data_IF_056161633146
#
_entry.id   IF_056161633146
#
_cell.length_a   1.000
_cell.length_b   1.000
_cell.length_c   1.000
_cell.angle_alpha   90.00
_cell.angle_beta   90.00
_cell.angle_gamma   90.00
#
_symmetry.space_group_name_H-M   'P 1'
#
loop_
_entity.id
_entity.type
_entity.pdbx_description
1 polymer ?
#
# COMPACT_ATOMS: atom_id res chain seq x y z
N UNK A 1 -2.86 4.76 -9.24
CA UNK A 1 -3.19 4.72 -7.08
C UNK A 1 -3.74 5.36 -6.74
N UNK A 2 -4.40 4.87 -5.56
CA UNK A 2 -5.60 5.58 -5.04
C UNK A 2 -5.16 5.92 -3.30
N UNK A 3 -4.92 7.56 -3.21
CA UNK A 3 -4.13 8.40 -2.29
C UNK A 3 -5.40 7.80 -1.41
N UNK A 4 -5.73 7.48 0.30
CA UNK A 4 -6.45 7.48 0.95
C UNK A 4 -6.54 9.02 1.82
N UNK A 5 -6.79 10.06 2.21
CA UNK A 5 -6.54 10.85 3.02
C UNK A 5 -7.92 11.24 4.08
N UNK A 6 -7.41 11.13 4.83
CA UNK A 6 -8.24 11.20 6.06
C UNK A 6 -8.50 12.74 6.93
N UNK A 7 -9.58 13.13 6.75
CA UNK A 7 -9.64 14.86 7.17
C UNK A 7 -10.24 14.70 8.19
N UNK A 8 -9.49 15.12 9.79
CA UNK A 8 -10.00 15.74 11.07
C UNK A 8 -10.71 17.45 10.52
N UNK A 9 -11.95 17.09 11.43
CA UNK A 9 -12.88 17.99 11.45
C UNK A 9 -12.78 18.50 10.21
N UNK A 10 -13.85 18.16 8.63
CA UNK A 10 -13.75 18.61 7.61
C UNK A 10 -14.69 20.13 7.67
N UNK A 11 -15.69 20.69 8.62
CA UNK A 11 -16.34 21.64 9.12
C UNK A 11 -15.40 22.68 9.19
N UNK A 12 -14.94 22.69 10.05
CA UNK A 12 -13.80 23.73 10.42
C UNK A 12 -12.70 23.79 9.35
N UNK A 13 -12.35 23.27 8.60
CA UNK A 13 -11.69 22.98 7.30
C UNK A 13 -12.20 23.44 6.42
N UNK A 14 -13.08 23.73 5.98
CA UNK A 14 -14.33 24.17 5.24
C UNK A 14 -14.75 25.69 5.44
N UNK A 15 -14.25 26.29 6.54
CA UNK A 15 -14.22 27.52 6.74
C UNK A 15 -13.21 28.23 6.03
N UNK A 16 -12.04 27.47 6.00
CA UNK A 16 -10.72 28.75 5.74
C UNK A 16 -10.06 27.79 4.57
N UNK A 17 -10.69 26.61 3.40
CA UNK A 17 -10.03 25.85 2.73
C UNK A 17 -10.78 25.22 1.97
N UNK A 18 -11.07 25.07 0.87
CA UNK A 18 -11.48 24.52 -0.56
C UNK A 18 -11.49 23.17 -0.96
N UNK A 19 -10.12 22.70 -0.71
CA UNK A 19 -9.84 21.60 -1.62
C UNK A 19 -8.63 20.83 -0.54
N UNK A 20 -8.50 20.01 -1.08
CA UNK A 20 -6.89 18.90 -0.18
C UNK A 20 -5.88 18.96 -1.93
N UNK A 21 -4.65 19.37 -2.01
CA UNK A 21 -3.71 19.48 -2.82
C UNK A 21 -2.63 18.21 -2.30
N UNK A 22 -2.08 17.09 -3.51
CA UNK A 22 -1.64 16.30 -3.39
C UNK A 22 0.05 16.25 -4.19
N UNK A 23 0.91 15.99 -2.92
CA UNK A 23 2.57 16.07 -3.73
C UNK A 23 3.37 15.27 -3.29
N UNK A 24 3.95 15.08 -4.43
CA UNK A 24 4.63 13.65 -5.06
C UNK A 24 6.20 13.90 -4.81
N UNK A 25 7.48 12.84 -4.20
CA UNK A 25 8.49 12.62 -4.45
C UNK A 25 8.91 11.16 -4.67
N UNK A 26 10.07 11.43 -4.65
CA UNK A 26 10.79 9.70 -4.97
C UNK A 26 11.62 9.21 -3.70
N UNK A 27 11.88 10.09 -2.45
CA UNK A 27 12.65 9.94 -1.53
C UNK A 27 11.35 11.00 -0.37
N UNK A 28 11.84 9.92 1.03
CA UNK A 28 11.07 10.88 2.02
C UNK A 28 11.39 11.87 2.64
N UNK A 29 12.92 12.86 2.31
CA UNK A 29 13.52 13.79 2.39
C UNK A 29 13.54 14.43 1.08
N UNK A 30 13.35 13.92 -0.12
CA UNK A 30 13.39 14.43 -1.88
C UNK A 30 12.26 15.98 -1.48
N UNK A 31 12.66 17.08 -2.81
CA UNK A 31 11.84 17.71 -3.51
C UNK A 31 10.48 16.97 -3.75
N UNK A 32 9.75 17.48 -3.17
CA UNK A 32 7.99 17.60 -3.18
C UNK A 32 7.14 18.01 -3.99
N UNK A 33 6.97 17.54 -5.01
CA UNK A 33 6.22 18.54 -6.45
C UNK A 33 4.66 18.23 -6.28
N UNK A 34 3.93 19.40 -6.75
CA UNK A 34 2.18 19.55 -7.00
C UNK A 34 2.25 18.20 -7.79
N UNK A 35 0.72 17.45 -7.67
CA UNK A 35 0.57 16.69 -8.83
C UNK A 35 -0.88 17.14 -9.44
N UNK A 36 -0.93 18.29 -9.52
CA UNK A 36 -2.20 18.88 -10.03
C UNK A 36 -3.58 18.09 -9.50
N UNK A 37 -3.73 17.03 -8.11
CA UNK A 37 -4.38 16.18 -8.10
C UNK A 37 -5.00 17.04 -6.66
N UNK A 38 -6.10 17.25 -7.16
CA UNK A 38 -6.77 18.39 -6.39
C UNK A 38 -8.29 17.69 -5.78
N UNK A 39 -8.71 17.46 -4.61
CA UNK A 39 -10.02 16.82 -4.25
C UNK A 39 -11.01 18.08 -3.24
N UNK A 40 -12.12 18.55 -3.50
CA UNK A 40 -12.35 19.22 -3.13
C UNK A 40 -13.12 18.40 -1.94
N UNK A 41 -13.10 19.58 -0.55
CA UNK A 41 -13.36 19.64 0.79
C UNK A 41 -15.34 19.40 0.86
N UNK A 42 -15.65 18.07 1.29
CA UNK A 42 -17.05 18.15 1.50
C UNK A 42 -17.74 18.40 2.47
N UNK A 43 -18.67 18.55 3.23
CA UNK A 43 -19.36 18.63 4.41
C UNK A 43 -19.86 17.27 4.97
N UNK A 44 -19.61 16.81 5.68
CA UNK A 44 -19.88 15.09 6.44
C UNK A 44 -18.98 14.61 5.59
N UNK A 45 -17.88 14.34 4.56
CA UNK A 45 -16.93 13.48 3.99
C UNK A 45 -15.31 13.94 4.60
N UNK A 46 -15.22 12.38 5.07
CA UNK A 46 -14.21 12.55 6.31
C UNK A 46 -12.87 11.88 5.57
N UNK A 47 -13.21 10.72 4.36
CA UNK A 47 -12.13 9.71 3.33
C UNK A 47 -12.57 10.35 1.79
N UNK A 48 -11.00 10.94 1.76
CA UNK A 48 -10.89 10.79 0.26
C UNK A 48 -10.28 10.19 -0.30
N UNK A 49 -10.45 9.61 -1.23
CA UNK A 49 -9.86 8.50 -2.26
C UNK A 49 -9.67 9.82 -3.71
N UNK A 50 -8.34 9.94 -3.87
CA UNK A 50 -7.94 10.45 -4.57
C UNK A 50 -6.52 9.23 -5.75
N UNK A 51 -7.21 9.61 -6.87
CA UNK A 51 -6.17 8.91 -7.74
C UNK A 51 -5.16 9.53 -8.69
N UNK A 52 -3.89 9.38 -8.34
CA UNK A 52 -2.63 8.85 -8.97
C UNK A 52 -2.45 8.67 -10.09
N UNK A 53 -2.40 8.77 -11.15
CA UNK A 53 -2.11 7.97 -12.35
C UNK A 53 -0.72 7.63 -12.51
N UNK A 54 -0.11 8.53 -12.08
CA UNK A 54 1.39 8.66 -12.73
C UNK A 54 2.23 8.32 -11.24
N UNK A 55 1.62 7.80 -10.32
CA UNK A 55 1.77 7.26 -9.28
C UNK A 55 2.26 5.64 -9.05
N UNK A 56 3.49 5.76 -8.09
CA UNK A 56 3.09 3.98 -7.90
C UNK A 56 3.57 4.02 -6.57
N UNK A 57 4.36 2.44 -5.85
CA UNK A 57 4.52 2.54 -4.86
C UNK A 57 6.19 2.88 -4.02
N UNK A 58 6.79 3.51 -4.92
CA UNK A 58 8.16 3.73 -4.58
C UNK A 58 8.17 5.30 -4.14
N UNK A 59 7.28 6.02 -4.32
CA UNK A 59 7.04 7.81 -4.25
C UNK A 59 6.48 7.56 -2.68
N UNK A 60 6.74 8.83 -2.90
CA UNK A 60 6.11 9.31 -1.44
C UNK A 60 5.26 10.44 -1.39
N UNK A 61 4.09 10.88 -0.65
CA UNK A 61 3.28 11.38 -0.69
C UNK A 61 3.24 12.41 0.27
N UNK A 62 2.98 13.99 0.28
CA UNK A 62 2.41 14.82 1.37
C UNK A 62 0.98 15.26 0.49
N UNK A 63 0.43 16.22 1.21
CA UNK A 63 -0.93 16.99 1.44
C UNK A 63 -0.79 18.05 2.11
N UNK A 64 -1.91 19.04 1.64
CA UNK A 64 -2.18 20.49 2.31
C UNK A 64 -3.12 20.28 2.22
N UNK A 65 -4.49 21.58 2.89
CA UNK A 65 -5.22 22.03 2.83
C UNK A 65 -5.10 23.38 1.96
N UNK A 66 -6.04 23.22 1.02
CA UNK A 66 -5.48 25.11 0.22
C UNK A 66 -7.12 25.63 -0.01
N UNK A 67 -6.50 26.77 -0.58
CA UNK A 67 -8.23 27.42 -0.93
C UNK A 67 -7.83 28.28 -2.11
N UNK A 68 -8.16 28.27 -3.32
CA UNK A 68 -8.19 28.72 -4.52
C UNK A 68 -7.73 30.23 -4.42
N UNK A 69 -8.54 30.82 -3.51
CA UNK A 69 -8.28 32.77 -3.90
C UNK A 69 -7.39 32.70 -3.11
N UNK A 70 -6.31 33.05 -3.21
CA UNK A 70 -5.18 33.64 -2.73
C UNK A 70 -4.23 32.59 -1.94
N UNK A 71 -2.78 33.28 -1.69
CA UNK A 71 -2.13 31.98 -1.11
C UNK A 71 -2.22 31.66 0.34
N UNK A 72 -2.83 31.18 0.39
CA UNK A 72 -4.31 30.50 1.87
C UNK A 72 -3.59 28.93 1.98
N UNK A 73 -2.47 28.53 2.21
CA UNK A 73 -2.51 26.93 2.58
C UNK A 73 -2.05 26.15 3.91
N UNK A 74 -2.76 25.67 4.34
CA UNK A 74 -2.22 24.47 5.85
C UNK A 74 -0.48 24.27 5.49
N UNK A 75 -0.11 24.11 7.01
CA UNK A 75 0.91 23.27 6.70
C UNK A 75 1.00 21.77 5.98
N UNK A 76 2.10 21.57 5.58
CA UNK A 76 1.97 20.02 4.70
C UNK A 76 1.81 18.94 6.05
N UNK A 77 0.97 17.97 5.38
CA UNK A 77 1.22 16.56 6.74
C UNK A 77 2.23 16.31 6.42
N UNK A 78 2.85 15.07 7.48
CA UNK A 78 3.89 14.72 7.78
C UNK A 78 3.72 13.13 6.52
N UNK A 79 5.34 13.17 5.29
CA UNK A 79 5.32 12.02 4.07
C UNK A 79 4.79 10.97 4.92
N UNK A 80 3.81 10.74 3.86
CA UNK A 80 3.35 9.16 3.96
C UNK A 80 3.32 8.58 2.35
N UNK A 81 3.30 7.33 2.40
CA UNK A 81 3.14 6.09 1.09
C UNK A 81 1.47 5.85 1.42
N UNK A 82 0.94 5.22 -0.04
CA UNK A 82 -0.20 4.93 -0.20
C UNK A 82 -0.66 3.46 0.37
N UNK A 83 -1.09 3.62 1.83
CA UNK A 83 -1.91 2.50 2.75
C UNK A 83 -2.78 1.90 1.95
N UNK A 84 -2.70 0.89 1.09
CA UNK A 84 -3.11 0.00 -0.03
C UNK A 84 -2.34 -1.23 -0.09
N UNK A 85 -1.15 -1.38 0.43
CA UNK A 85 -0.25 -2.62 0.34
C UNK A 85 -0.42 -3.67 1.36
N UNK A 86 -1.24 -3.55 2.09
CA UNK A 86 -1.31 -4.17 3.49
C UNK A 86 -0.61 -5.92 3.23
N UNK A 87 -1.55 -6.66 2.23
CA UNK A 87 -1.03 -7.98 2.15
C UNK A 87 0.02 -8.32 1.55
N UNK A 88 0.41 -7.80 0.13
CA UNK A 88 1.96 -7.79 -0.16
C UNK A 88 3.04 -7.22 0.53
N UNK A 89 2.84 -6.31 1.26
CA UNK A 89 3.75 -5.41 2.19
C UNK A 89 4.35 -6.64 3.46
N UNK A 90 2.79 -6.68 3.89
CA UNK A 90 2.98 -7.62 5.57
C UNK A 90 3.49 -8.97 4.58
N UNK A 91 3.09 -9.42 3.56
CA UNK A 91 3.68 -11.00 2.87
C UNK A 91 5.35 -10.67 3.11
N UNK A 92 5.45 -9.47 2.14
CA UNK A 92 6.58 -8.96 2.50
C UNK A 92 7.97 -9.04 3.56
N UNK A 93 7.33 -8.11 4.65
CA UNK A 93 8.29 -8.16 5.98
C UNK A 93 7.74 -9.70 6.57
N UNK A 94 6.69 -10.14 6.38
CA UNK A 94 6.85 -11.65 6.44
C UNK A 94 7.60 -13.15 6.59
N UNK A 95 8.07 -12.52 5.35
CA UNK A 95 9.01 -13.39 4.32
C UNK A 95 10.66 -13.16 4.97
N UNK A 96 10.81 -11.60 5.05
CA UNK A 96 11.82 -11.23 5.30
C UNK A 96 12.03 -11.95 7.22
N UNK A 97 11.04 -11.69 7.60
CA UNK A 97 11.29 -11.99 9.48
C UNK A 97 11.07 -13.23 9.51
N UNK A 98 10.33 -14.15 8.72
CA UNK A 98 10.52 -15.25 8.74
C UNK A 98 12.01 -16.36 8.02
N UNK A 99 12.79 -15.62 7.24
CA UNK A 99 13.70 -15.96 6.38
C UNK A 99 12.78 -17.10 5.47
N UNK A 100 11.70 -16.64 5.08
CA UNK A 100 10.85 -17.32 4.35
C UNK A 100 10.81 -17.57 2.79
N UNK A 101 11.44 -16.19 2.45
CA UNK A 101 11.51 -16.14 0.82
C UNK A 101 11.15 -14.36 0.45
N UNK A 102 11.17 -13.81 -0.58
CA UNK A 102 11.46 -12.41 -0.80
C UNK A 102 10.54 -12.01 -1.97
N UNK A 103 10.20 -10.86 -2.13
CA UNK A 103 9.88 -10.12 -3.55
C UNK A 103 11.09 -9.49 -4.18
N UNK A 104 10.90 -9.88 -5.53
CA UNK A 104 12.28 -9.34 -6.62
C UNK A 104 10.76 -9.07 -7.57
N UNK A 105 11.86 -8.02 -8.62
CA UNK A 105 11.16 -6.89 -9.48
C UNK A 105 11.56 -8.26 -11.25
N UNK A 106 10.77 -8.46 -11.87
CA UNK A 106 11.22 -8.83 -13.35
C UNK A 106 11.42 -7.43 -14.02
N UNK A 107 12.70 -8.22 -14.81
CA UNK A 107 13.66 -6.55 -15.60
C UNK A 107 13.25 -7.39 -17.64
N UNK A 108 13.34 -6.30 -18.13
CA UNK A 108 13.24 -6.73 -19.35
C UNK A 108 14.01 -8.35 -20.01
N UNK A 109 12.95 -8.72 -20.69
CA UNK A 109 13.32 -10.33 -21.05
C UNK A 109 12.42 -11.39 -20.37
N UNK A 110 11.81 -10.89 -19.23
CA UNK A 110 10.75 -11.91 -18.60
C UNK A 110 9.21 -12.66 -19.59
N UNK A 111 9.33 -13.59 -19.77
CA UNK A 111 7.85 -14.20 -20.45
C UNK A 111 7.58 -15.19 -19.88
N UNK A 112 6.59 -16.01 -20.19
CA UNK A 112 5.67 -17.58 -19.42
C UNK A 112 6.74 -18.18 -18.89
N UNK A 113 7.85 -18.58 -19.30
CA UNK A 113 8.70 -19.80 -18.76
C UNK A 113 10.06 -19.03 -18.44
N UNK A 114 10.23 -17.87 -18.28
CA UNK A 114 11.48 -17.23 -17.27
C UNK A 114 11.27 -16.08 -16.99
N UNK A 115 11.77 -16.15 -15.84
CA UNK A 115 11.85 -14.64 -15.03
C UNK A 115 12.97 -14.19 -14.49
N UNK A 116 13.45 -12.67 -15.16
CA UNK A 116 14.51 -12.48 -15.07
C UNK A 116 14.58 -11.51 -14.03
N UNK A 117 15.65 -10.79 -13.02
CA UNK A 117 16.14 -10.33 -11.94
C UNK A 117 17.21 -9.77 -12.29
N UNK A 118 17.72 -8.82 -11.77
CA UNK A 118 18.76 -8.02 -11.51
C UNK A 118 19.15 -7.58 -10.22
N UNK A 119 18.14 -8.05 -9.34
CA UNK A 119 18.57 -8.27 -8.02
C UNK A 119 19.79 -9.06 -7.36
N UNK A 120 20.79 -8.30 -6.71
CA UNK A 120 21.72 -8.76 -6.33
C UNK A 120 21.81 -9.96 -5.30
N UNK A 121 20.89 -10.34 -4.58
CA UNK A 121 20.48 -11.03 -3.83
C UNK A 121 20.36 -12.60 -4.42
N UNK A 122 19.90 -12.49 -5.72
CA UNK A 122 19.87 -13.25 -6.26
C UNK A 122 21.43 -13.20 -7.46
N UNK A 123 21.13 -12.57 -8.36
CA UNK A 123 21.98 -12.45 -9.42
C UNK A 123 23.42 -12.18 -8.66
N UNK A 124 23.92 -13.15 -8.22
CA UNK A 124 25.40 -13.24 -7.13
C UNK A 124 25.76 -14.36 -7.29
N UNK A 125 26.98 -15.04 -7.55
CA UNK A 125 28.08 -16.16 -7.13
C UNK A 125 28.29 -16.03 -5.48
N UNK A 126 27.70 -15.39 -4.62
CA UNK A 126 27.53 -14.85 -3.28
C UNK A 126 27.02 -16.07 -2.39
N UNK A 127 26.26 -16.37 -2.90
CA UNK A 127 24.85 -17.06 -2.20
C UNK A 127 24.79 -18.52 -2.81
N UNK A 128 24.26 -19.48 -1.88
CA UNK A 128 24.37 -21.16 -2.09
C UNK A 128 23.56 -21.30 -3.49
N UNK A 129 24.26 -22.26 -4.45
CA UNK A 129 23.97 -23.12 -5.19
C UNK A 129 22.30 -23.56 -4.95
N UNK A 130 21.54 -23.66 -6.02
CA UNK A 130 20.21 -24.31 -6.18
C UNK A 130 19.26 -23.44 -4.73
N UNK A 131 19.30 -22.46 -4.95
CA UNK A 131 18.13 -21.62 -3.74
C UNK A 131 16.88 -21.95 -4.66
N UNK A 132 16.86 -22.19 -5.93
CA UNK A 132 15.54 -21.94 -6.75
C UNK A 132 14.58 -23.18 -6.67
N UNK A 133 15.29 -24.42 -7.22
CA UNK A 133 14.54 -25.47 -7.60
C UNK A 133 13.26 -26.00 -6.65
N UNK A 134 12.59 -25.81 -6.93
CA UNK A 134 11.14 -26.68 -6.14
C UNK A 134 10.60 -25.29 -5.30
N UNK A 135 10.86 -24.36 -5.33
CA UNK A 135 10.85 -22.95 -4.68
C UNK A 135 9.06 -22.34 -5.42
N UNK A 136 8.01 -21.94 -4.61
CA UNK A 136 6.77 -21.26 -4.91
C UNK A 136 7.25 -19.80 -5.63
N UNK A 137 6.96 -19.90 -7.22
CA UNK A 137 6.61 -18.12 -7.45
C UNK A 137 5.37 -17.76 -7.23
N UNK A 138 4.60 -16.79 -6.76
CA UNK A 138 3.69 -16.17 -7.02
C UNK A 138 3.85 -14.50 -7.81
N UNK A 139 3.30 -14.34 -9.01
CA UNK A 139 3.13 -12.93 -9.79
C UNK A 139 2.10 -11.90 -8.47
N UNK A 140 2.98 -11.06 -7.51
CA UNK A 140 2.27 -10.54 -6.95
C UNK A 140 1.65 -8.86 -7.55
N UNK A 141 2.19 -8.28 -9.11
CA UNK A 141 1.46 -6.81 -9.42
C UNK A 141 1.73 -7.73 -10.88
N UNK A 142 1.26 -6.36 -11.61
CA UNK A 142 1.10 -6.18 -13.40
C UNK A 142 -0.07 -7.52 -13.66
N UNK A 143 0.26 -7.28 -15.25
CA UNK A 143 -0.81 -8.11 -16.18
C UNK A 143 -0.93 -9.31 -15.31
N UNK A 144 -0.28 -10.14 -14.75
CA UNK A 144 0.14 -11.28 -14.32
C UNK A 144 -0.20 -11.49 -13.20
N UNK A 145 -0.45 -10.24 -12.18
CA UNK A 145 -1.02 -11.00 -10.69
C UNK A 145 -1.70 -11.96 -10.51
N UNK A 146 -1.27 -12.99 -9.64
CA UNK A 146 -2.30 -14.05 -9.46
C UNK A 146 -1.87 -14.78 -10.20
N UNK A 147 -0.93 -14.95 -10.97
CA UNK A 147 -0.52 -16.58 -11.28
C UNK A 147 0.97 -16.90 -10.45
N UNK A 148 0.85 -18.66 -10.39
CA UNK A 148 1.72 -19.38 -9.28
C UNK A 148 2.28 -20.05 -10.59
N UNK A 149 3.60 -19.90 -9.58
CA UNK A 149 4.53 -21.48 -10.80
C UNK A 149 5.32 -21.89 -9.54
N UNK A 150 6.22 -23.04 -9.87
CA UNK A 150 7.52 -23.47 -9.15
C UNK A 150 8.77 -23.64 -10.18
N UNK A 151 10.04 -22.89 -9.40
CA UNK A 151 11.15 -22.67 -9.82
C UNK A 151 11.84 -24.22 -10.62
N UNK A 152 11.91 -24.15 -11.41
CA UNK A 152 12.77 -25.20 -12.38
C UNK A 152 14.36 -25.92 -12.14
N UNK A 153 14.38 -23.91 -12.03
CA UNK A 153 16.36 -23.74 -12.44
C UNK A 153 16.87 -24.13 -10.73
N UNK A 154 18.24 -25.02 -10.90
CA UNK A 154 18.78 -25.57 -9.94
C UNK A 154 20.29 -24.15 -9.82
N UNK A 155 20.32 -23.57 -10.62
CA UNK A 155 20.99 -22.48 -10.45
C UNK A 155 20.66 -21.17 -11.01
N UNK A 156 20.62 -19.94 -10.31
CA UNK A 156 19.74 -18.79 -10.32
C UNK A 156 20.96 -17.91 -10.02
N UNK A 157 22.03 -17.79 -10.44
CA UNK A 157 23.35 -17.02 -10.06
C UNK A 157 22.83 -15.85 -11.24
N UNK A 158 23.35 -15.95 -12.74
CA UNK A 158 22.59 -15.14 -13.47
C UNK A 158 21.54 -14.58 -13.70
N UNK A 159 20.44 -14.85 -12.41
CA UNK A 159 19.32 -13.40 -12.74
C UNK A 159 18.43 -14.45 -12.88
N UNK A 160 18.37 -15.56 -13.78
CA UNK A 160 17.67 -15.85 -14.75
C UNK A 160 16.58 -17.51 -13.86
N UNK A 161 15.25 -17.57 -13.66
CA UNK A 161 14.50 -18.61 -13.50
C UNK A 161 13.58 -19.12 -14.22
N UNK A 162 13.55 -20.27 -14.38
CA UNK A 162 12.73 -21.41 -15.45
C UNK A 162 11.80 -21.60 -14.10
N UNK A 163 10.45 -21.36 -14.68
CA UNK A 163 9.31 -21.99 -13.98
C UNK A 163 8.41 -22.61 -14.53
N UNK A 164 7.43 -23.25 -13.58
CA UNK A 164 6.38 -24.29 -14.20
C UNK A 164 5.75 -24.75 -12.75
N UNK A 165 4.27 -24.60 -13.24
CA UNK A 165 3.65 -24.25 -14.95
C UNK A 165 4.05 -22.97 -15.68
N UNK A 166 3.93 -22.63 -16.97
CA UNK A 166 4.48 -21.27 -17.59
C UNK A 166 3.06 -20.62 -17.06
N UNK A 167 3.91 -19.16 -16.88
CA UNK A 167 2.52 -18.45 -16.75
C UNK A 167 1.51 -17.87 -17.81
N UNK A 168 0.61 -17.39 -17.50
CA UNK A 168 0.15 -16.81 -18.31
C UNK A 168 0.02 -16.05 -19.69
N UNK A 169 1.36 -15.54 -19.40
CA UNK A 169 1.90 -14.43 -20.84
C UNK A 169 2.99 -14.34 -20.13
N UNK A 170 3.60 -12.91 -20.42
CA UNK A 170 4.87 -12.45 -20.14
C UNK A 170 4.38 -11.16 -19.11
N UNK A 171 5.26 -11.37 -17.87
CA UNK A 171 5.09 -9.98 -16.66
C UNK A 171 6.01 -9.15 -17.69
N UNK A 172 5.53 -7.62 -17.53
CA UNK A 172 6.28 -6.24 -17.96
C UNK A 172 7.58 -6.44 -17.27
N UNK A 173 8.76 -5.29 -17.40
CA UNK A 173 9.64 -5.01 -16.83
C UNK A 173 8.78 -4.09 -15.47
N UNK A 174 9.39 -4.43 -14.15
CA UNK A 174 9.38 -3.79 -13.26
C UNK A 174 7.85 -4.40 -12.23
N UNK A 175 7.25 -5.73 -12.94
CA UNK A 175 6.41 -6.84 -12.67
C UNK A 175 6.85 -7.16 -11.20
N UNK A 176 6.56 -7.35 -10.19
CA UNK A 176 6.88 -7.57 -8.62
C UNK A 176 6.17 -9.13 -8.88
N UNK A 177 6.93 -10.19 -8.34
CA UNK A 177 6.80 -11.41 -7.73
C UNK A 177 7.50 -11.91 -6.78
N UNK A 178 6.93 -12.74 -5.93
CA UNK A 178 6.90 -13.44 -4.81
C UNK A 178 7.21 -14.68 -5.06
N UNK A 179 8.84 -14.89 -4.35
CA UNK A 179 9.21 -16.31 -4.32
C UNK A 179 9.37 -16.71 -2.70
N UNK A 180 8.89 -18.30 -2.34
CA UNK A 180 8.53 -18.43 -1.30
C UNK A 180 9.36 -19.95 -1.07
N UNK A 181 10.34 -20.10 -0.06
CA UNK A 181 10.70 -21.24 0.10
C UNK A 181 10.01 -22.07 1.44
N UNK A 182 9.12 -21.75 1.71
CA UNK A 182 8.42 -22.60 2.94
C UNK A 182 7.22 -23.07 3.12
N UNK A 183 6.20 -22.06 1.92
CA UNK A 183 5.11 -22.58 1.92
C UNK A 183 4.88 -21.89 0.22
N UNK A 184 3.75 -22.30 -0.13
CA UNK A 184 3.10 -21.67 -1.19
C UNK A 184 2.06 -20.50 -0.68
N UNK A 185 2.27 -19.87 -1.59
CA UNK A 185 0.93 -18.12 -1.28
C UNK A 185 0.01 -18.35 -1.09
N UNK A 186 -0.91 -19.78 -0.67
CA UNK A 186 -2.35 -20.28 -0.76
C UNK A 186 -1.98 -20.03 0.89
N UNK A 187 -1.06 -21.04 1.69
CA UNK A 187 -0.90 -21.28 2.39
C UNK A 187 -1.00 -19.94 3.76
N UNK A 188 0.57 -18.95 3.11
CA UNK A 188 0.55 -17.86 3.84
C UNK A 188 -1.11 -17.13 3.99
N UNK A 189 -1.19 -17.31 2.65
CA UNK A 189 -2.57 -16.60 2.57
C UNK A 189 -3.98 -16.83 3.56
N UNK A 190 -3.67 -18.17 3.86
CA UNK A 190 -4.92 -18.50 5.00
C UNK A 190 -4.26 -18.16 6.25
N UNK A 191 -3.19 -18.37 6.56
CA UNK A 191 -2.89 -17.64 7.99
C UNK A 191 -2.91 -16.08 7.74
N UNK A 192 -2.97 -15.06 6.77
CA UNK A 192 -3.28 -14.22 7.13
C UNK A 192 -4.37 -13.72 6.89
N UNK A 193 -5.72 -14.13 6.39
CA UNK A 193 -6.98 -14.24 6.51
C UNK A 193 -7.43 -14.37 8.15
N UNK A 194 -6.82 -15.56 8.17
CA UNK A 194 -6.47 -16.31 9.55
C UNK A 194 -6.63 -15.29 11.10
N UNK A 195 -5.35 -14.32 10.48
CA UNK A 195 -4.88 -13.08 11.43
C UNK A 195 -5.43 -12.11 11.35
N UNK A 196 -6.00 -11.41 9.89
CA UNK A 196 -7.15 -10.69 9.64
C UNK A 196 -8.54 -11.03 10.72
N UNK A 197 -8.98 -11.79 10.62
CA UNK A 197 -10.28 -11.86 11.28
C UNK A 197 -10.03 -11.83 12.88
N UNK A 198 -8.99 -11.75 13.33
CA UNK A 198 -8.81 -11.66 15.12
C UNK A 198 -8.30 -10.09 15.27
N UNK A 199 -8.03 -9.67 14.02
CA UNK A 199 -7.69 -8.05 14.38
C UNK A 199 -8.58 -6.62 13.87
N UNK A 200 -9.21 -6.02 14.82
CA UNK A 200 -10.16 -5.03 14.93
C UNK A 200 -9.58 -3.65 13.92
N UNK A 201 -10.45 -3.17 12.55
CA UNK A 201 -9.94 -2.68 12.13
C UNK A 201 -10.36 -1.39 12.71
N UNK A 202 -9.42 -0.92 13.44
CA UNK A 202 -9.19 0.41 14.44
C UNK A 202 -9.33 1.75 13.56
N UNK A 203 -10.27 2.66 12.95
CA UNK A 203 -10.39 3.43 12.22
C UNK A 203 -10.60 4.72 13.32
N UNK A 204 -9.97 5.82 13.27
CA UNK A 204 -10.02 6.85 14.29
C UNK A 204 -10.67 8.25 13.21
N UNK A 205 -11.71 8.79 14.20
CA UNK A 205 -12.49 10.06 13.73
C UNK A 205 -13.03 10.76 14.85
N UNK A 206 -12.65 11.85 14.70
CA UNK A 206 -12.51 13.06 15.32
C UNK A 206 -14.33 13.47 15.22
N UNK A 207 -14.53 13.31 16.65
CA UNK A 207 -16.39 13.41 16.43
C UNK A 207 -16.69 14.73 17.23
N UNK A 208 -17.69 15.48 16.71
CA UNK A 208 -17.96 16.75 17.50
C UNK A 208 -19.51 16.75 18.50
N UNK A 209 -18.97 17.78 19.85
CA UNK A 209 -20.17 17.21 20.89
C UNK A 209 -21.08 18.33 20.45
N UNK A 210 -22.08 17.97 20.87
CA UNK A 210 -23.60 18.68 20.45
C UNK A 210 -23.63 19.82 21.50
N UNK A 211 -23.45 20.83 20.31
CA UNK A 211 -23.51 22.20 21.44
C UNK A 211 -24.37 22.47 23.07
N UNK A 212 -24.52 22.10 24.36
CA UNK A 212 -25.14 22.61 25.56
C UNK A 212 -25.88 20.90 25.56
N UNK A 213 -25.22 19.93 25.21
CA UNK A 213 -25.39 18.36 25.50
C UNK A 213 -24.33 17.33 25.61
N UNK A 214 -24.28 16.25 26.56
CA UNK A 214 -23.47 15.28 26.82
C UNK A 214 -23.38 14.46 25.58
N UNK A 215 -23.47 14.74 24.27
CA UNK A 215 -23.34 13.72 23.26
C UNK A 215 -22.90 14.23 22.39
N UNK A 216 -22.50 12.97 21.55
CA UNK A 216 -21.66 13.84 19.92
C UNK A 216 -22.67 13.21 18.89
N UNK A 217 -21.94 14.48 17.77
CA UNK A 217 -22.52 14.25 16.70
C UNK A 217 -22.16 13.19 15.57
N UNK A 218 -22.83 12.07 15.40
CA UNK A 218 -22.95 10.56 14.77
C UNK A 218 -23.12 10.88 13.39
N UNK A 219 -24.37 11.89 13.00
CA UNK A 219 -24.45 11.87 11.48
C UNK A 219 -23.52 11.57 10.10
N UNK A 220 -22.40 11.91 10.68
CA UNK A 220 -21.43 11.92 9.84
C UNK A 220 -20.60 10.87 10.07
N UNK A 221 -20.77 9.87 10.38
CA UNK A 221 -20.18 8.23 10.63
C UNK A 221 -21.28 7.12 10.54
N UNK A 222 -22.11 7.02 9.59
CA UNK A 222 -23.35 6.60 9.10
C UNK A 222 -22.80 4.89 9.56
N UNK A 223 -21.94 4.07 9.62
CA UNK A 223 -21.12 3.08 10.15
C UNK A 223 -20.87 2.57 11.67
N UNK A 224 -21.12 3.59 12.39
CA UNK A 224 -21.57 3.19 13.80
C UNK A 224 -22.92 2.62 13.81
N UNK A 225 -23.40 2.37 14.36
CA UNK A 225 -24.42 1.67 14.26
C UNK A 225 -24.90 1.26 16.00
N UNK A 226 -24.17 1.39 16.44
CA UNK A 226 -24.30 1.19 18.25
C UNK A 226 -23.16 1.08 18.97
N UNK A 227 -23.22 1.84 20.38
CA UNK A 227 -22.01 2.14 21.36
C UNK A 227 -21.13 1.37 21.09
N UNK A 228 -21.02 -0.31 21.32
CA UNK A 228 -20.04 -1.67 21.37
C UNK A 228 -19.10 -1.50 19.77
N UNK A 229 -19.71 -0.52 18.74
CA UNK A 229 -18.75 -0.20 17.43
C UNK A 229 -17.17 0.89 17.89
N UNK A 230 -17.32 1.42 18.86
CA UNK A 230 -16.78 2.58 20.15
C UNK A 230 -16.38 1.90 20.48
N UNK A 231 -14.35 1.42 20.53
CA UNK A 231 -13.55 0.99 21.25
C UNK A 231 -13.37 1.85 22.67
N UNK A 232 -12.99 3.18 22.25
CA UNK A 232 -12.61 4.23 22.96
C UNK A 232 -12.78 5.60 22.23
N UNK A 233 -12.87 6.74 22.82
CA UNK A 233 -13.25 7.83 23.07
C UNK A 233 -12.16 8.77 23.86
N UNK A 234 -11.32 9.09 22.97
CA UNK A 234 -10.00 9.97 23.41
C UNK A 234 -10.25 11.37 23.55
N UNK A 235 -10.23 12.37 24.50
CA UNK A 235 -10.09 13.70 24.43
C UNK A 235 -9.08 14.16 24.01
N UNK A 236 -8.69 15.41 22.62
CA UNK A 236 -7.98 15.71 21.50
C UNK A 236 -8.46 16.92 21.94
N UNK A 237 -7.20 17.71 22.94
CA UNK A 237 -6.99 19.14 22.93
C UNK A 237 -6.52 19.86 21.94
N UNK A 238 -7.45 20.56 20.75
CA UNK A 238 -6.91 21.89 19.95
C UNK A 238 -6.20 22.88 20.16
#
# INVERSE_FOLDING_TARGET
MTLRIVVEDVATRMDTYDHIQVYRATSVGGTYTDQDLDETLVALTYYYDIEDSGGDLNYWYKYRFHHDTGDLSSSFSDPFRVDGVTRLRTVQKALEDYNAGMVIACTSGCNSTSLITLDSRVKSTAYRDNRGKGAWVYMASGARAGDSSIILSSDVSEGDLTVNPALGGSPADGDEFEWHWLAARSTWNEAFNRAMARYYYADRVPVQGVAGQEEYDLSGIPWVHAPEDIFDVTWYPT
#
